data_IF_922812410003
#
_entry.id   IF_922812410003
#
_cell.length_a   1.000
_cell.length_b   1.000
_cell.length_c   1.000
_cell.angle_alpha   90.00
_cell.angle_beta   90.00
_cell.angle_gamma   90.00
#
_symmetry.space_group_name_H-M   'P 1'
#
loop_
_entity.id
_entity.type
_entity.pdbx_description
1 polymer ?
#
# COMPACT_ATOMS: atom_id res chain seq x y z
N UNK A 1 8.03 -56.86 0.67
CA UNK A 1 8.58 -55.21 -0.18
C UNK A 1 7.30 -54.85 -0.21
N UNK A 2 7.13 -53.67 0.18
CA UNK A 2 6.84 -52.64 0.29
C UNK A 2 7.01 -51.05 0.11
N UNK A 3 6.48 -50.88 -0.98
CA UNK A 3 7.18 -49.47 -1.72
C UNK A 3 5.80 -48.51 -0.59
N UNK A 4 6.40 -47.77 -0.21
CA UNK A 4 5.92 -46.97 0.65
C UNK A 4 6.04 -45.45 -0.24
N UNK A 5 5.20 -44.92 -0.68
CA UNK A 5 5.07 -43.32 -1.51
C UNK A 5 4.38 -42.53 -0.31
N UNK A 6 5.67 -41.68 -0.14
CA UNK A 6 5.01 -40.80 1.19
C UNK A 6 4.42 -38.78 0.07
N UNK A 7 3.45 -39.64 0.53
CA UNK A 7 2.52 -38.01 0.02
C UNK A 7 2.89 -36.66 1.14
N UNK A 8 3.18 -35.97 0.16
CA UNK A 8 3.58 -34.68 0.99
C UNK A 8 2.27 -33.41 0.59
N UNK A 9 1.59 -33.30 2.01
CA UNK A 9 0.16 -32.28 1.38
C UNK A 9 1.17 -31.13 2.02
N UNK A 10 1.12 -30.07 1.15
CA UNK A 10 1.51 -28.54 1.88
C UNK A 10 1.61 -27.56 0.73
N UNK A 11 1.85 -27.73 -0.39
CA UNK A 11 2.70 -27.02 -1.29
C UNK A 11 1.64 -25.57 -1.63
N UNK A 12 1.54 -24.63 -1.54
CA UNK A 12 0.60 -23.81 -2.17
C UNK A 12 1.00 -23.65 -3.61
N UNK A 13 -0.29 -23.85 -4.43
CA UNK A 13 -0.44 -23.61 -5.98
C UNK A 13 0.31 -22.30 -6.50
N UNK A 14 1.24 -21.52 -6.72
CA UNK A 14 1.55 -20.76 -7.42
C UNK A 14 0.82 -20.53 -8.95
N UNK A 15 -0.27 -19.64 -8.50
CA UNK A 15 -1.26 -19.38 -9.69
C UNK A 15 -0.28 -18.49 -10.80
N UNK A 16 -0.50 -19.32 -12.10
CA UNK A 16 0.51 -18.59 -13.42
C UNK A 16 0.24 -17.13 -13.32
N UNK A 17 1.17 -16.65 -13.54
CA UNK A 17 1.04 -15.23 -14.02
C UNK A 17 0.58 -15.18 -15.47
N UNK A 18 -0.45 -15.03 -15.84
CA UNK A 18 -1.24 -14.66 -16.94
C UNK A 18 -1.96 -13.82 -17.14
N UNK A 19 -2.53 -13.24 -15.94
CA UNK A 19 -3.37 -12.03 -16.05
C UNK A 19 -3.06 -10.56 -15.06
N UNK A 20 -2.97 -9.87 -15.66
CA UNK A 20 -1.93 -8.54 -15.67
C UNK A 20 -2.86 -7.51 -14.47
N UNK A 21 -4.13 -8.13 -13.70
CA UNK A 21 -4.21 -7.56 -12.82
C UNK A 21 -4.66 -8.22 -11.36
N UNK A 22 -4.06 -8.92 -10.89
CA UNK A 22 -4.56 -9.29 -9.79
C UNK A 22 -4.22 -8.91 -7.92
N UNK A 23 -5.63 -8.23 -7.76
CA UNK A 23 -5.57 -8.02 -6.43
C UNK A 23 -6.11 -9.02 -5.22
N UNK A 24 -5.11 -9.15 -4.35
CA UNK A 24 -5.89 -9.87 -2.98
C UNK A 24 -6.68 -9.93 -2.40
N UNK A 25 -7.09 -11.12 -2.24
CA UNK A 25 -8.40 -11.21 -1.56
C UNK A 25 -8.49 -11.18 -0.03
N UNK A 26 -9.10 -10.90 0.35
CA UNK A 26 -9.00 -11.13 1.96
C UNK A 26 -10.85 -11.38 2.70
N UNK A 27 -11.08 -12.11 3.25
CA UNK A 27 -12.85 -11.89 3.38
C UNK A 27 -13.28 -10.83 4.53
N UNK A 28 -14.17 -10.15 3.85
CA UNK A 28 -15.55 -9.22 4.20
C UNK A 28 -15.08 -8.88 5.93
N UNK A 29 -14.75 -7.42 6.03
CA UNK A 29 -15.28 -6.84 6.83
C UNK A 29 -16.24 -5.57 6.72
N UNK A 30 -17.12 -4.96 6.69
CA UNK A 30 -18.30 -4.45 6.62
C UNK A 30 -17.26 -2.90 6.21
N UNK A 31 -17.78 -1.83 5.28
CA UNK A 31 -17.16 -0.88 5.05
C UNK A 31 -16.96 -0.08 6.10
N UNK A 32 -16.55 0.19 7.07
CA UNK A 32 -16.20 1.14 8.47
C UNK A 32 -16.42 2.48 7.71
N UNK A 33 -16.52 2.68 9.19
CA UNK A 33 -17.09 4.50 8.87
C UNK A 33 -15.40 4.97 9.06
N UNK A 34 -16.27 6.23 8.06
CA UNK A 34 -15.22 6.72 7.51
C UNK A 34 -13.67 7.52 8.09
N UNK A 35 -12.94 7.40 7.82
CA UNK A 35 -11.25 7.60 8.66
C UNK A 35 -11.99 9.03 8.95
N UNK A 36 -11.53 9.32 10.57
CA UNK A 36 -11.82 10.97 10.76
C UNK A 36 -10.53 11.81 10.84
N UNK A 37 -11.46 12.96 9.93
CA UNK A 37 -11.17 13.74 9.38
C UNK A 37 -11.23 14.70 7.86
N UNK A 38 -11.88 13.95 6.88
CA UNK A 38 -12.05 13.86 5.51
C UNK A 38 -13.67 14.43 5.62
N UNK A 39 -14.26 15.21 4.92
CA UNK A 39 -15.69 15.30 4.92
C UNK A 39 -16.18 14.25 4.11
N UNK A 40 -17.60 14.12 4.78
CA UNK A 40 -18.20 12.96 4.08
C UNK A 40 -18.25 13.20 2.16
N UNK A 41 -18.81 14.60 2.02
CA UNK A 41 -18.59 14.94 0.40
C UNK A 41 -17.75 14.65 -0.59
N UNK A 42 -16.71 14.82 0.71
CA UNK A 42 -15.74 14.54 -0.41
C UNK A 42 -14.60 13.41 -0.53
N UNK A 43 -15.20 12.39 0.24
CA UNK A 43 -14.74 11.04 0.35
C UNK A 43 -15.57 10.21 -0.48
N UNK A 44 -16.84 10.91 -0.97
CA UNK A 44 -17.87 10.38 -1.62
C UNK A 44 -17.35 10.60 -3.14
N UNK A 45 -17.33 12.19 -3.27
CA UNK A 45 -16.34 12.64 -4.74
C UNK A 45 -15.29 11.86 -4.70
N UNK A 46 -14.25 11.54 -3.71
CA UNK A 46 -12.61 11.22 -4.78
C UNK A 46 -13.42 9.32 -4.45
N UNK A 47 -14.36 9.24 -3.98
CA UNK A 47 -14.32 7.61 -4.32
C UNK A 47 -14.72 7.35 -5.56
N UNK A 48 -15.54 8.23 -5.85
CA UNK A 48 -16.86 7.97 -7.46
C UNK A 48 -15.30 8.56 -8.91
N UNK A 49 -14.32 9.20 -8.57
CA UNK A 49 -13.46 9.69 -9.20
C UNK A 49 -12.31 8.26 -9.38
N UNK A 50 -12.12 7.85 -8.36
CA UNK A 50 -10.88 6.66 -8.05
C UNK A 50 -12.01 5.92 -8.88
N UNK A 51 -13.05 5.01 -8.51
CA UNK A 51 -14.15 4.05 -9.41
C UNK A 51 -13.75 4.32 -10.98
N UNK A 52 -13.91 5.86 -11.49
CA UNK A 52 -13.72 5.55 -12.97
C UNK A 52 -12.48 5.75 -13.33
N UNK A 53 -11.56 6.28 -12.56
CA UNK A 53 -10.26 6.17 -12.81
C UNK A 53 -9.84 4.73 -13.36
N UNK A 54 -10.02 3.67 -12.18
CA UNK A 54 -9.96 2.22 -12.48
C UNK A 54 -10.38 1.61 -13.19
N UNK A 55 -11.77 1.38 -13.33
CA UNK A 55 -12.47 1.02 -14.57
C UNK A 55 -11.78 1.48 -15.96
N UNK A 56 -11.66 2.67 -16.22
CA UNK A 56 -10.94 3.35 -17.52
C UNK A 56 -9.78 2.59 -17.60
N UNK A 57 -9.07 2.14 -16.35
CA UNK A 57 -7.82 1.63 -16.55
C UNK A 57 -7.97 0.16 -16.76
N UNK A 58 -8.85 -0.16 -16.99
CA UNK A 58 -9.17 -2.04 -16.79
C UNK A 58 -8.67 -2.90 -15.71
N UNK A 59 -9.06 -1.92 -14.25
CA UNK A 59 -8.39 -2.52 -13.40
C UNK A 59 -10.22 -2.98 -12.75
N UNK A 60 -9.68 -4.01 -11.97
CA UNK A 60 -10.95 -4.30 -11.09
C UNK A 60 -10.61 -4.61 -9.84
N UNK A 61 -11.36 -4.03 -8.93
CA UNK A 61 -11.03 -4.08 -7.40
C UNK A 61 -11.85 -5.76 -7.01
N UNK A 62 -11.20 -6.58 -6.18
CA UNK A 62 -11.60 -7.25 -4.98
C UNK A 62 -11.44 -7.56 -3.58
N UNK A 63 -12.14 -7.84 -3.04
CA UNK A 63 -12.60 -7.55 -1.69
C UNK A 63 -12.84 -6.51 -1.35
N UNK A 64 -12.61 -6.84 0.62
CA UNK A 64 -13.24 -5.38 1.26
C UNK A 64 -12.05 -4.82 1.62
N UNK A 65 -11.52 -3.77 2.25
CA UNK A 65 -10.41 -2.99 3.16
C UNK A 65 -10.67 -3.63 4.54
N UNK A 66 -9.64 -4.67 5.09
CA UNK A 66 -9.71 -4.71 6.35
C UNK A 66 -9.51 -4.09 7.24
N UNK A 67 -10.85 -4.22 8.49
CA UNK A 67 -10.82 -2.62 9.08
C UNK A 67 -9.30 -2.94 10.41
N UNK A 68 -8.51 -2.34 9.96
CA UNK A 68 -7.27 -1.60 10.60
C UNK A 68 -6.59 -0.62 10.47
N UNK A 69 -6.78 0.27 11.55
CA UNK A 69 -6.61 1.47 12.11
C UNK A 69 -5.36 1.85 11.40
N UNK A 70 -4.35 0.69 11.55
CA UNK A 70 -2.77 1.15 10.77
C UNK A 70 -1.91 -0.26 9.87
N UNK A 71 -1.50 0.16 9.50
CA UNK A 71 -0.84 -0.69 8.66
C UNK A 71 0.38 -0.85 7.74
N UNK A 72 1.26 -1.64 7.35
CA UNK A 72 2.31 -1.12 6.74
C UNK A 72 1.86 -2.04 5.18
N UNK A 73 1.37 -1.52 4.13
CA UNK A 73 1.05 -1.60 2.59
C UNK A 73 1.86 -2.35 1.48
N UNK A 74 1.97 -3.08 0.91
CA UNK A 74 3.01 -3.68 0.18
C UNK A 74 2.36 -3.03 -1.16
N UNK A 75 3.42 -1.96 -1.98
CA UNK A 75 2.88 -1.74 -3.06
C UNK A 75 3.69 -2.58 -4.13
N UNK A 76 3.65 -3.94 -4.63
CA UNK A 76 3.97 -4.06 -6.04
C UNK A 76 3.28 -4.73 -6.79
N UNK A 77 3.74 -4.74 -8.09
CA UNK A 77 5.31 -4.51 -8.45
C UNK A 77 5.27 -2.87 -8.57
N UNK A 78 5.88 -2.22 -8.72
CA UNK A 78 6.91 -0.85 -8.67
C UNK A 78 7.24 -0.91 -10.03
N UNK A 79 6.84 -0.18 -11.67
CA UNK A 79 7.26 -0.45 -12.42
C UNK A 79 7.16 1.36 -13.10
N UNK A 80 6.25 2.32 -12.50
CA UNK A 80 6.27 3.02 -13.53
C UNK A 80 5.78 4.42 -12.51
N UNK A 81 5.65 5.68 -12.57
CA UNK A 81 5.12 6.59 -12.30
C UNK A 81 3.54 6.38 -12.15
N UNK A 82 3.15 6.04 -13.29
CA UNK A 82 1.47 5.66 -13.27
C UNK A 82 1.08 4.51 -11.77
N UNK A 83 1.82 3.46 -11.57
CA UNK A 83 1.40 3.20 -10.24
C UNK A 83 1.08 3.64 -8.81
N UNK A 84 1.48 5.00 -9.10
CA UNK A 84 1.66 6.21 -7.38
C UNK A 84 0.03 6.16 -7.95
N UNK A 85 -0.51 6.80 -9.12
CA UNK A 85 -1.82 7.51 -9.51
C UNK A 85 -2.51 6.23 -9.09
N UNK A 86 -2.39 4.86 -9.55
CA UNK A 86 -3.11 3.84 -9.77
C UNK A 86 -3.07 3.38 -7.85
N UNK A 87 -2.57 3.55 -7.29
CA UNK A 87 -2.35 3.24 -5.89
C UNK A 87 -3.06 4.02 -5.24
N UNK A 88 -2.89 5.80 -5.29
CA UNK A 88 -3.91 6.20 -5.17
C UNK A 88 -5.22 6.27 -5.38
N UNK A 89 -5.85 5.77 -6.07
CA UNK A 89 -7.01 5.70 -7.00
C UNK A 89 -7.53 4.41 -5.98
N UNK A 90 -6.57 3.14 -6.10
CA UNK A 90 -7.38 2.05 -4.78
C UNK A 90 -7.81 2.49 -3.52
N UNK A 91 -6.75 3.51 -2.97
CA UNK A 91 -6.71 4.30 -1.87
C UNK A 91 -7.83 4.75 -1.64
N UNK A 92 -8.52 5.88 -2.54
CA UNK A 92 -9.67 6.19 -2.69
C UNK A 92 -10.68 6.09 -2.81
N UNK A 93 -10.76 4.60 -3.44
CA UNK A 93 -11.79 3.56 -3.87
C UNK A 93 -12.17 3.24 -2.42
N UNK A 94 -11.16 2.51 -1.63
CA UNK A 94 -11.47 1.86 -0.32
C UNK A 94 -11.48 2.76 0.81
N UNK A 95 -11.31 4.02 0.32
CA UNK A 95 -11.69 5.13 1.29
C UNK A 95 -10.76 5.09 2.48
N UNK A 96 -9.65 4.74 2.13
CA UNK A 96 -8.38 4.74 2.96
C UNK A 96 -7.63 5.92 3.59
N UNK A 97 -7.09 6.26 4.37
CA UNK A 97 -5.99 7.31 4.89
C UNK A 97 -4.89 6.78 4.56
N UNK A 98 -3.93 6.68 3.06
CA UNK A 98 -3.00 6.02 2.31
C UNK A 98 -2.16 7.22 3.14
N UNK A 99 -0.86 6.87 3.16
CA UNK A 99 0.34 7.86 3.31
C UNK A 99 1.28 6.80 2.35
N UNK A 100 2.26 7.19 1.67
CA UNK A 100 3.51 7.12 1.42
C UNK A 100 4.74 7.63 1.09
N UNK A 101 6.23 7.29 0.73
CA UNK A 101 7.33 7.83 1.30
C UNK A 101 7.43 8.38 -0.32
N UNK A 102 8.26 10.20 0.26
CA UNK A 102 8.36 10.93 -1.30
C UNK A 102 9.43 11.03 -0.55
N UNK A 103 10.30 11.63 -1.71
CA UNK A 103 11.62 12.87 -1.20
C UNK A 103 11.19 14.13 -0.94
N UNK A 104 11.78 14.50 -0.15
CA UNK A 104 11.72 16.30 0.48
C UNK A 104 10.82 17.25 -0.11
N UNK A 105 11.62 17.05 -1.70
CA UNK A 105 12.29 18.28 -3.17
C UNK A 105 10.52 18.39 -3.22
N UNK A 106 9.92 16.80 -3.27
CA UNK A 106 8.45 16.98 -3.78
C UNK A 106 7.76 17.38 -3.28
N UNK A 107 8.12 17.79 -2.20
CA UNK A 107 7.06 18.64 -0.72
C UNK A 107 7.17 20.00 -0.23
N UNK A 108 8.62 19.94 -0.79
CA UNK A 108 9.33 21.47 -0.97
C UNK A 108 9.05 22.84 -2.00
N UNK A 109 8.43 21.86 -3.14
CA UNK A 109 8.11 22.46 -4.60
C UNK A 109 7.04 23.03 -4.79
N UNK A 110 6.77 23.92 -6.17
CA UNK A 110 5.10 24.75 -5.62
C UNK A 110 3.78 23.82 -5.59
N UNK A 111 4.07 22.73 -5.89
CA UNK A 111 3.09 21.40 -5.55
C UNK A 111 3.14 20.92 -4.35
N UNK A 112 3.96 21.43 -3.73
CA UNK A 112 4.69 20.51 -2.07
C UNK A 112 3.18 20.18 -1.63
N UNK A 113 2.43 21.36 -1.38
CA UNK A 113 1.11 20.88 -0.36
C UNK A 113 0.44 20.26 -0.97
N UNK A 114 0.13 19.90 -2.88
CA UNK A 114 -0.49 18.88 -2.90
C UNK A 114 -0.33 17.53 -2.98
N UNK A 115 0.53 17.51 -2.95
CA UNK A 115 1.35 16.38 -2.29
C UNK A 115 1.53 15.92 -1.39
N UNK A 116 1.56 17.11 -0.34
CA UNK A 116 1.21 16.51 0.99
C UNK A 116 -0.16 15.73 1.37
N UNK A 117 -1.28 16.85 1.03
CA UNK A 117 -2.32 16.42 0.83
C UNK A 117 -2.75 14.87 0.19
N UNK A 118 -1.99 14.89 -0.90
CA UNK A 118 -2.01 13.42 -1.59
C UNK A 118 -1.52 12.13 -0.82
N UNK A 119 -0.94 12.48 0.52
CA UNK A 119 -0.53 11.66 1.73
C UNK A 119 0.96 11.23 1.56
N UNK A 120 1.88 12.14 0.73
CA UNK A 120 3.13 12.16 1.25
C UNK A 120 3.78 12.38 2.40
N UNK A 121 4.15 11.56 2.79
CA UNK A 121 5.47 12.23 4.13
C UNK A 121 7.01 11.83 2.88
N UNK A 122 7.20 13.03 3.36
CA UNK A 122 8.76 13.05 2.66
C UNK A 122 9.63 12.37 3.76
N UNK A 123 10.66 11.79 3.19
CA UNK A 123 11.76 11.39 3.84
C UNK A 123 13.37 11.74 3.15
N UNK A 124 13.89 12.06 4.13
CA UNK A 124 15.48 12.25 4.23
C UNK A 124 16.38 11.06 3.29
N UNK A 125 16.84 10.38 2.67
CA UNK A 125 17.45 9.32 1.88
C UNK A 125 18.46 8.87 2.23
N UNK A 126 19.42 10.46 2.68
CA UNK A 126 21.00 10.02 3.11
C UNK A 126 21.24 9.24 4.64
N UNK A 127 20.36 9.03 5.67
CA UNK A 127 20.12 8.24 6.34
C UNK A 127 19.15 6.78 6.48
N UNK A 128 19.60 6.01 5.95
CA UNK A 128 18.79 4.65 5.52
C UNK A 128 17.95 4.20 7.43
N UNK A 129 19.32 4.43 8.23
CA UNK A 129 18.58 3.58 9.66
C UNK A 129 17.77 4.64 10.28
N UNK A 130 17.84 6.42 10.24
CA UNK A 130 16.53 7.04 10.40
C UNK A 130 15.04 7.15 9.90
N UNK A 131 15.26 6.29 8.30
CA UNK A 131 13.91 6.34 7.96
C UNK A 131 12.96 5.35 8.53
N UNK A 132 13.61 4.52 8.81
CA UNK A 132 12.94 3.03 9.41
C UNK A 132 12.18 3.56 10.86
N UNK A 133 13.16 3.77 11.48
CA UNK A 133 12.64 4.30 13.31
C UNK A 133 11.83 5.76 12.56
N UNK A 134 11.93 6.40 11.77
CA UNK A 134 10.87 7.95 11.41
C UNK A 134 9.76 7.20 10.84
N UNK A 135 9.47 6.40 10.29
CA UNK A 135 8.45 5.62 9.82
C UNK A 135 7.72 4.69 10.98
N UNK A 136 8.27 3.82 11.63
CA UNK A 136 7.63 3.42 12.58
C UNK A 136 7.05 4.20 13.88
N UNK A 137 7.93 5.44 14.34
CA UNK A 137 7.58 6.68 14.97
C UNK A 137 6.37 7.24 14.35
N UNK A 138 6.36 7.32 13.27
CA UNK A 138 5.13 7.68 12.49
C UNK A 138 3.78 7.19 12.65
N UNK A 139 3.93 5.97 12.34
CA UNK A 139 2.44 4.68 12.63
C UNK A 139 2.30 4.94 14.03
N UNK A 140 3.51 4.77 15.04
CA UNK A 140 2.90 4.72 16.82
C UNK A 140 2.09 5.85 16.74
N UNK A 141 2.83 7.03 16.00
CA UNK A 141 2.05 8.35 17.10
C UNK A 141 0.59 8.08 16.27
N UNK A 142 0.36 7.89 15.13
CA UNK A 142 -0.72 8.38 14.41
C UNK A 142 -1.97 7.54 15.27
N UNK A 143 -3.50 8.01 15.03
CA UNK A 143 -4.52 7.39 15.60
C UNK A 143 -4.91 6.12 14.39
N UNK A 144 -4.78 6.16 12.96
CA UNK A 144 -4.81 5.97 11.34
C UNK A 144 -3.60 5.83 10.67
N UNK A 145 -3.51 5.52 10.05
CA UNK A 145 -2.39 4.96 9.48
C UNK A 145 -2.09 3.95 8.76
N UNK A 146 -2.37 3.76 7.06
CA UNK A 146 -1.96 2.87 6.11
C UNK A 146 -0.24 3.33 5.04
N UNK A 147 0.79 3.11 5.56
CA UNK A 147 1.94 3.59 5.27
C UNK A 147 1.78 2.24 3.82
N UNK A 148 2.07 3.16 2.46
CA UNK A 148 2.46 2.55 1.53
C UNK A 148 3.73 1.90 1.28
N UNK A 149 4.75 1.19 0.98
CA UNK A 149 5.85 1.25 0.56
C UNK A 149 5.91 0.04 -0.80
N UNK A 150 6.81 0.20 -1.31
CA UNK A 150 7.01 -0.56 -2.79
C UNK A 150 8.73 -1.56 -2.15
N UNK A 151 8.10 -2.63 -1.91
CA UNK A 151 9.60 -3.57 -1.21
C UNK A 151 10.77 -3.28 -2.51
N UNK A 152 10.45 -3.51 -3.32
CA UNK A 152 11.42 -3.16 -4.38
C UNK A 152 12.29 -2.35 -4.39
N UNK A 153 12.35 -1.22 -3.75
CA UNK A 153 12.71 0.25 -3.84
C UNK A 153 13.55 0.21 -4.48
N UNK A 154 13.38 0.01 -6.10
CA UNK A 154 13.74 0.67 -7.23
C UNK A 154 12.46 0.19 -8.45
N UNK A 155 12.46 1.02 -9.29
CA UNK A 155 11.51 0.74 -10.79
C UNK A 155 11.82 -0.51 -11.75
N UNK A 156 13.43 -0.38 -11.41
CA UNK A 156 14.28 -1.32 -12.31
C UNK A 156 13.71 -3.06 -11.64
N UNK A 157 13.85 -4.18 -12.44
CA UNK A 157 13.94 -5.48 -12.42
C UNK A 157 14.87 -5.61 -11.38
N UNK A 158 14.21 -6.19 -10.32
CA UNK A 158 14.74 -6.53 -8.77
C UNK A 158 14.76 -7.99 -8.30
N UNK A 159 15.87 -9.09 -8.22
CA UNK A 159 16.03 -10.31 -7.51
C UNK A 159 14.96 -10.71 -6.64
N UNK A 160 14.95 -9.63 -5.37
CA UNK A 160 14.31 -9.70 -4.24
C UNK A 160 13.91 -8.30 -4.03
N UNK A 161 13.35 -8.58 -2.89
CA UNK A 161 12.15 -7.28 -1.68
C UNK A 161 13.41 -7.09 -1.13
N UNK A 162 13.42 -5.65 0.04
CA UNK A 162 14.40 -5.07 0.52
C UNK A 162 13.59 -5.36 1.85
N UNK A 163 14.62 -5.87 3.07
CA UNK A 163 13.19 -5.81 4.51
C UNK A 163 12.53 -4.57 5.45
N UNK A 164 12.93 -3.55 4.81
CA UNK A 164 13.14 -2.53 5.42
C UNK A 164 11.40 -1.95 5.53
N UNK A 165 10.33 -2.43 4.58
CA UNK A 165 9.02 -2.45 5.20
C UNK A 165 8.44 -3.92 6.61
N UNK A 166 9.73 -4.92 6.43
CA UNK A 166 9.18 -5.38 7.76
C UNK A 166 10.10 -5.02 9.12
N UNK A 167 10.98 -4.06 9.15
CA UNK A 167 11.29 -4.01 9.80
C UNK A 167 10.68 -2.48 10.58
N UNK A 168 9.76 -1.67 9.63
CA UNK A 168 9.24 -0.48 9.97
C UNK A 168 7.68 -1.02 10.67
N UNK A 169 6.94 -2.09 9.83
CA UNK A 169 5.77 -3.11 11.19
C UNK A 169 6.30 -3.41 12.24
N UNK A 170 7.44 -4.06 12.15
CA UNK A 170 7.62 -4.77 13.60
C UNK A 170 7.85 -4.13 14.41
N UNK A 171 8.87 -2.74 14.40
CA UNK A 171 9.05 -1.57 15.21
C UNK A 171 7.63 -1.06 15.90
N UNK A 172 7.00 -0.76 14.55
CA UNK A 172 5.60 -0.13 14.84
C UNK A 172 4.53 -0.78 15.94
N UNK A 173 5.00 -2.05 15.76
CA UNK A 173 3.73 -3.12 16.31
C UNK A 173 2.59 -3.32 15.38
N UNK A 174 2.67 -3.03 14.01
CA UNK A 174 1.51 -2.91 13.15
C UNK A 174 1.69 -4.33 11.96
N UNK A 175 0.67 -5.23 11.60
CA UNK A 175 0.68 -5.71 10.21
C UNK A 175 1.04 -5.12 9.28
#
# INVERSE_FOLDING_TARGET
>A
MTDSTGDNPGEPAIAKASDRHTVITTKTARVAELAPGKNALISTISHHIAHGWLRAGGWRMVGDWPDLPKAVLLAAPHTSNWDGFNMLAAAGYFRIDLKWMGKKELTTGPLGSLVRAAGCVPVDRDGRHDMVTQMANALKAAKHMILAISPEGTRAKTPGWRSGFYHIAHQAGVP
#
